data_IF_717474241086
#
_entry.id   IF_717474241086
#
_cell.length_a   1.000
_cell.length_b   1.000
_cell.length_c   1.000
_cell.angle_alpha   90.00
_cell.angle_beta   90.00
_cell.angle_gamma   90.00
#
_symmetry.space_group_name_H-M   'P 1'
#
loop_
_entity.id
_entity.type
_entity.pdbx_description
1 polymer ?
#
# COMPACT_ATOMS: atom_id res chain seq x y z
N UNK A 1 10.01 16.18 25.93
CA UNK A 1 8.17 15.88 25.66
C UNK A 1 8.09 14.51 25.19
N UNK A 2 7.67 13.72 26.20
CA UNK A 2 7.69 11.81 25.44
C UNK A 2 6.25 12.10 25.21
N UNK A 3 5.95 12.04 23.83
CA UNK A 3 5.14 11.35 23.57
C UNK A 3 4.64 10.05 23.42
N UNK A 4 3.76 9.98 25.08
CA UNK A 4 3.30 8.30 25.21
C UNK A 4 2.11 8.32 23.97
N UNK A 5 2.34 7.26 22.86
CA UNK A 5 1.03 7.46 21.36
C UNK A 5 0.54 5.80 22.47
N UNK A 6 -1.08 5.99 22.17
CA UNK A 6 -1.51 4.61 22.76
C UNK A 6 -1.42 3.52 22.66
N UNK A 7 -0.15 3.05 22.34
CA UNK A 7 -0.13 1.86 21.62
C UNK A 7 -0.61 0.54 23.36
N UNK A 8 -1.10 -0.05 22.50
CA UNK A 8 -1.13 -1.23 23.69
C UNK A 8 -0.24 -3.09 23.25
N UNK A 9 -0.48 -3.79 24.23
CA UNK A 9 0.39 -5.01 24.13
C UNK A 9 0.56 -5.49 22.59
N UNK A 10 -0.93 -5.52 22.07
CA UNK A 10 -0.82 -5.86 20.69
C UNK A 10 -0.51 -5.33 19.41
N UNK A 11 0.16 -4.25 20.00
CA UNK A 11 0.77 -3.12 18.86
C UNK A 11 2.50 -3.19 18.85
N UNK A 12 2.33 -3.96 20.20
CA UNK A 12 4.27 -4.22 20.72
C UNK A 12 4.67 -6.06 19.44
N UNK A 13 4.10 -6.56 20.07
CA UNK A 13 3.59 -7.84 19.47
C UNK A 13 3.66 -7.77 18.25
N UNK A 14 3.30 -6.86 16.89
CA UNK A 14 3.00 -6.70 16.03
C UNK A 14 4.49 -5.72 15.20
N UNK A 15 4.85 -4.88 16.34
CA UNK A 15 6.14 -3.84 16.01
C UNK A 15 7.40 -5.47 16.10
N UNK A 16 7.44 -5.87 17.02
CA UNK A 16 8.42 -7.32 17.46
C UNK A 16 8.21 -7.84 15.78
N UNK A 17 7.16 -8.27 15.15
CA UNK A 17 6.77 -9.59 14.61
C UNK A 17 7.10 -8.81 12.80
N UNK A 18 6.78 -7.76 12.70
CA UNK A 18 6.94 -6.66 11.72
C UNK A 18 8.63 -6.76 11.15
N UNK A 19 9.13 -6.26 12.63
CA UNK A 19 10.24 -5.61 12.41
C UNK A 19 11.22 -6.94 12.21
N UNK A 20 11.19 -8.15 13.28
CA UNK A 20 11.74 -9.33 12.54
C UNK A 20 11.39 -9.67 10.92
N UNK A 21 10.30 -9.77 10.74
CA UNK A 21 10.02 -9.45 8.93
C UNK A 21 10.80 -8.91 8.36
N UNK A 22 10.53 -7.20 8.30
CA UNK A 22 11.78 -6.99 7.74
C UNK A 22 13.36 -7.37 7.90
N UNK A 23 13.74 -7.31 8.56
CA UNK A 23 15.33 -7.96 9.03
C UNK A 23 15.70 -9.18 7.94
N UNK A 24 14.65 -9.74 7.86
CA UNK A 24 14.81 -11.15 7.41
C UNK A 24 14.75 -11.12 5.70
N UNK A 25 13.52 -10.45 5.58
CA UNK A 25 12.74 -10.60 4.27
C UNK A 25 13.17 -9.36 2.89
N UNK A 26 13.66 -8.06 4.00
CA UNK A 26 13.89 -6.63 3.03
C UNK A 26 15.64 -6.11 3.50
N UNK A 27 15.46 -6.09 4.64
CA UNK A 27 17.10 -5.27 4.52
C UNK A 27 18.20 -5.98 4.20
N UNK A 28 18.47 -7.60 3.86
CA UNK A 28 19.40 -8.33 3.14
C UNK A 28 19.66 -7.74 1.58
N UNK A 29 18.36 -7.15 1.33
CA UNK A 29 18.29 -7.54 -0.35
C UNK A 29 17.92 -5.96 -0.81
N UNK A 30 17.62 -5.24 0.35
CA UNK A 30 17.12 -3.66 -0.31
C UNK A 30 18.36 -2.77 -1.19
N UNK A 31 19.50 -3.24 -1.02
CA UNK A 31 20.38 -2.07 -1.47
C UNK A 31 20.47 -2.55 -3.08
N UNK A 32 20.17 -3.98 -3.21
CA UNK A 32 20.17 -4.49 -4.85
C UNK A 32 18.74 -4.26 -5.10
N UNK A 33 17.71 -4.15 -4.52
CA UNK A 33 16.46 -3.49 -5.17
C UNK A 33 16.45 -2.23 -5.38
N UNK A 34 17.09 -1.36 -4.86
CA UNK A 34 17.16 0.25 -5.11
C UNK A 34 18.38 0.28 -6.54
N UNK A 35 19.11 -0.82 -6.71
CA UNK A 35 20.21 -0.60 -7.56
C UNK A 35 19.06 -1.15 -9.13
N UNK A 36 18.48 -1.81 -8.74
CA UNK A 36 17.36 -2.53 -9.58
C UNK A 36 15.87 -1.69 -9.92
N UNK A 37 16.18 -0.18 -9.16
CA UNK A 37 14.80 0.91 -9.13
C UNK A 37 13.52 -0.31 -8.87
N UNK A 38 13.32 -1.47 -8.16
CA UNK A 38 12.30 -2.14 -8.35
C UNK A 38 12.41 -2.82 -7.17
N UNK A 39 11.30 -3.22 -5.82
CA UNK A 39 11.08 -4.36 -5.10
C UNK A 39 10.66 -5.60 -6.07
N UNK A 40 11.01 -6.49 -5.73
CA UNK A 40 10.01 -7.45 -6.39
C UNK A 40 8.76 -8.51 -5.61
N UNK A 41 7.99 -9.01 -6.74
CA UNK A 41 6.67 -8.66 -6.60
C UNK A 41 6.37 -10.00 -5.28
N UNK A 42 7.68 -11.30 -5.53
CA UNK A 42 7.77 -11.98 -4.43
C UNK A 42 7.37 -11.29 -2.37
N UNK A 43 8.20 -10.03 -2.34
CA UNK A 43 8.32 -9.35 -1.31
C UNK A 43 6.83 -8.94 -1.07
N UNK A 44 6.27 -8.45 -1.61
CA UNK A 44 4.52 -8.63 -1.68
C UNK A 44 3.89 -9.91 -1.21
N UNK A 45 4.07 -10.30 -1.61
CA UNK A 45 3.32 -11.81 -1.51
C UNK A 45 3.81 -12.58 0.16
N UNK A 46 5.13 -12.66 0.12
CA UNK A 46 5.61 -12.36 1.22
C UNK A 46 5.10 -11.95 2.42
N UNK A 47 4.81 -10.31 2.65
CA UNK A 47 3.92 -9.40 3.30
C UNK A 47 2.70 -9.84 3.64
N UNK A 48 1.92 -10.01 2.44
CA UNK A 48 0.57 -10.52 2.52
C UNK A 48 0.71 -12.45 3.39
N UNK A 49 0.98 -13.31 2.71
CA UNK A 49 1.38 -14.62 3.83
C UNK A 49 1.64 -14.18 5.03
N UNK A 50 2.36 -13.49 5.39
CA UNK A 50 2.91 -13.19 6.65
C UNK A 50 1.99 -11.90 7.30
N UNK A 51 0.45 -11.83 7.05
CA UNK A 51 -0.54 -10.89 7.50
C UNK A 51 -0.53 -9.62 7.55
N UNK A 52 0.74 -8.76 7.00
CA UNK A 52 1.19 -7.35 6.83
C UNK A 52 0.53 -6.26 5.92
N UNK A 53 -0.19 -7.18 4.63
CA UNK A 53 -0.75 -5.68 4.09
C UNK A 53 -2.39 -6.16 4.17
N UNK A 54 -2.30 -4.97 4.02
CA UNK A 54 -4.11 -4.24 4.36
C UNK A 54 -4.39 -4.39 5.38
N UNK A 55 -3.93 -4.58 6.40
CA UNK A 55 -4.13 -5.02 7.89
C UNK A 55 -5.89 -4.26 8.59
N UNK A 56 -6.19 -3.16 7.64
CA UNK A 56 -7.75 -2.81 8.42
C UNK A 56 -9.02 -3.47 7.02
N UNK A 57 -8.61 -4.41 6.38
CA UNK A 57 -9.02 -5.23 5.40
C UNK A 57 -9.97 -6.14 6.00
N UNK A 58 -12.10 -5.94 5.94
CA UNK A 58 -12.45 -6.44 6.56
C UNK A 58 -12.20 -8.21 6.55
N UNK A 59 -12.30 -8.59 7.38
CA UNK A 59 -11.78 -10.40 7.25
C UNK A 59 -12.58 -11.45 6.32
N UNK A 60 -14.00 -10.93 5.76
CA UNK A 60 -14.26 -11.38 5.10
C UNK A 60 -14.12 -11.59 3.74
N UNK A 61 -13.66 -10.54 3.17
CA UNK A 61 -12.08 -10.67 2.04
C UNK A 61 -11.12 -10.96 2.76
N UNK A 62 -10.72 -11.34 3.56
CA UNK A 62 -9.16 -12.27 4.15
C UNK A 62 -8.45 -11.04 4.61
N UNK A 63 -8.68 -9.84 4.66
CA UNK A 63 -7.97 -8.95 6.26
C UNK A 63 -8.14 -9.13 7.67
N UNK A 64 -7.47 -8.96 8.39
CA UNK A 64 -6.93 -8.97 10.06
C UNK A 64 -8.84 -8.25 10.37
N UNK A 65 -9.21 -7.49 9.68
CA UNK A 65 -10.33 -6.55 10.15
C UNK A 65 -9.58 -5.73 11.50
N UNK A 66 -8.39 -5.12 10.86
CA UNK A 66 -8.37 -4.04 12.25
C UNK A 66 -8.75 -2.43 11.88
N UNK A 67 -9.54 -2.53 10.88
CA UNK A 67 -10.41 -1.85 11.07
C UNK A 67 -10.64 -0.38 12.15
N UNK A 68 -10.14 0.70 11.75
CA UNK A 68 -9.80 1.93 13.18
C UNK A 68 -8.77 2.11 13.27
N UNK A 69 -8.14 1.40 13.54
CA UNK A 69 -6.98 1.12 14.18
C UNK A 69 -5.89 1.51 13.26
N UNK A 70 -5.55 2.95 13.19
CA UNK A 70 -4.46 3.32 12.51
C UNK A 70 -3.09 3.37 13.11
N UNK A 71 -2.68 2.85 14.36
CA UNK A 71 -1.26 2.74 15.00
C UNK A 71 -0.75 1.88 14.56
N UNK A 72 -0.94 0.57 13.93
CA UNK A 72 -0.37 -0.15 13.02
C UNK A 72 0.28 -0.12 11.88
N UNK A 73 -0.39 1.03 11.07
CA UNK A 73 0.21 1.87 10.09
C UNK A 73 1.00 2.45 10.39
N UNK A 74 1.47 3.92 11.76
CA UNK A 74 2.28 4.30 12.44
C UNK A 74 3.24 3.20 12.67
N UNK A 75 2.89 2.08 12.96
CA UNK A 75 4.34 1.16 13.17
C UNK A 75 4.90 0.75 11.89
N UNK A 76 4.42 0.65 11.23
CA UNK A 76 4.71 -0.19 9.75
C UNK A 76 5.73 0.92 9.42
N UNK A 77 5.33 2.49 9.62
CA UNK A 77 5.91 3.45 9.23
C UNK A 77 7.31 3.60 9.96
N UNK A 78 7.11 3.44 10.84
CA UNK A 78 8.28 3.51 11.89
C UNK A 78 9.38 2.56 11.83
N UNK A 79 8.78 1.12 11.55
CA UNK A 79 9.91 -0.07 11.17
C UNK A 79 11.08 -0.06 10.13
N UNK A 80 9.76 0.74 8.73
CA UNK A 80 10.42 0.72 7.97
C UNK A 80 11.58 2.12 8.19
N UNK A 81 11.59 3.42 8.49
CA UNK A 81 12.29 4.23 8.64
C UNK A 81 13.53 3.73 9.63
N UNK A 82 13.41 3.13 10.70
CA UNK A 82 14.46 2.54 11.76
C UNK A 82 15.64 2.41 10.70
N UNK A 83 14.70 1.41 9.62
CA UNK A 83 15.79 0.42 8.78
C UNK A 83 16.48 1.05 7.49
N UNK A 84 16.12 2.18 7.66
CA UNK A 84 16.15 2.92 6.67
C UNK A 84 15.38 2.29 4.82
N UNK A 85 14.46 1.68 4.99
CA UNK A 85 13.84 1.25 4.12
C UNK A 85 13.07 2.17 3.17
N UNK A 86 12.80 2.91 2.67
CA UNK A 86 12.24 4.29 2.28
C UNK A 86 12.10 3.81 0.86
N UNK A 87 12.11 3.10 0.37
CA UNK A 87 11.72 2.58 -1.32
C UNK A 87 10.97 2.11 -1.42
N UNK A 88 10.38 1.03 -0.14
CA UNK A 88 9.31 0.58 -0.07
C UNK A 88 7.72 0.84 0.02
N UNK A 89 6.96 0.32 -0.92
CA UNK A 89 5.90 1.76 -1.32
C UNK A 89 4.76 0.74 -0.79
N UNK A 90 4.48 -0.32 -0.06
CA UNK A 90 3.84 -1.13 0.64
C UNK A 90 2.85 -0.66 0.82
N UNK A 91 2.80 -0.04 1.65
CA UNK A 91 1.63 0.95 2.90
C UNK A 91 1.24 1.84 1.64
N UNK A 92 1.51 2.09 0.51
CA UNK A 92 0.78 3.33 -0.45
C UNK A 92 -0.19 1.82 -0.96
N UNK A 93 0.11 1.01 -1.17
CA UNK A 93 -0.99 -0.07 -1.80
C UNK A 93 -1.80 -0.82 -1.02
N UNK A 94 -1.30 -0.99 0.28
CA UNK A 94 -2.11 -1.45 1.45
C UNK A 94 -2.97 -0.38 2.19
N UNK A 95 -2.10 0.63 2.34
CA UNK A 95 -3.01 1.57 3.79
C UNK A 95 -3.34 3.18 2.90
N UNK A 96 -3.20 2.97 2.22
CA UNK A 96 -3.66 4.23 1.29
C UNK A 96 -4.47 3.95 0.09
N UNK A 97 -4.11 3.53 -1.14
CA UNK A 97 -4.62 3.16 -2.43
C UNK A 97 -6.18 2.06 -2.09
N UNK A 98 -5.77 1.11 -1.62
CA UNK A 98 -7.15 -0.01 -1.26
C UNK A 98 -8.33 0.29 -0.30
N UNK A 99 -8.00 0.86 0.28
CA UNK A 99 -9.48 1.75 1.24
C UNK A 99 -10.43 2.69 0.11
N UNK A 100 -9.81 3.46 -0.95
CA UNK A 100 -10.66 3.74 -1.85
C UNK A 100 -11.59 2.62 -2.30
N UNK A 101 -10.91 1.30 -2.89
CA UNK A 101 -11.71 0.10 -3.49
C UNK A 101 -12.41 -0.28 -2.18
N UNK A 102 -12.32 -0.23 -1.03
CA UNK A 102 -12.93 -1.25 0.33
C UNK A 102 -14.25 0.22 0.79
N UNK A 103 -13.84 1.30 -0.03
CA UNK A 103 -15.27 2.33 0.49
C UNK A 103 -15.77 2.55 -0.36
N UNK A 104 -15.36 3.01 -1.55
CA UNK A 104 -16.45 3.57 -2.83
C UNK A 104 -16.22 2.38 -4.04
N UNK A 105 -15.72 1.40 -3.43
CA UNK A 105 -16.21 0.40 -4.68
C UNK A 105 -17.16 -0.42 -4.62
N UNK A 106 -17.80 -1.36 -5.76
CA UNK A 106 -18.91 -2.36 -5.77
C UNK A 106 -18.52 -3.04 -5.30
N UNK A 107 -19.12 -4.02 -4.75
CA UNK A 107 -19.54 -5.09 -3.50
C UNK A 107 -18.61 -6.37 -4.66
N UNK A 108 -18.81 -6.46 -6.41
CA UNK A 108 -18.09 -7.15 -7.04
C UNK A 108 -16.58 -7.00 -7.20
N UNK A 109 -15.94 -5.57 -7.24
CA UNK A 109 -15.23 -4.99 -7.34
C UNK A 109 -14.47 -5.12 -5.96
N UNK A 110 -15.22 -5.19 -4.56
CA UNK A 110 -14.22 -5.31 -3.63
C UNK A 110 -13.85 -7.30 -3.41
N UNK A 111 -15.01 -7.48 -4.02
CA UNK A 111 -14.29 -9.54 -3.88
C UNK A 111 -13.41 -9.92 -4.67
N UNK A 112 -13.76 -9.38 -5.86
CA UNK A 112 -12.05 -9.08 -7.10
C UNK A 112 -11.09 -8.62 -6.63
N UNK A 113 -10.49 -7.47 -5.54
CA UNK A 113 -9.07 -6.73 -5.37
C UNK A 113 -8.98 -7.34 -4.49
N UNK A 114 -9.99 -6.79 -3.65
CA UNK A 114 -9.57 -7.02 -1.97
C UNK A 114 -9.06 -8.38 -1.52
N UNK A 115 -9.29 -9.50 -1.29
CA UNK A 115 -8.50 -10.71 -1.14
C UNK A 115 -7.21 -10.95 -1.98
N UNK A 116 -7.31 -10.38 -2.97
CA UNK A 116 -5.27 -10.26 -4.11
C UNK A 116 -4.75 -9.64 -2.94
N UNK A 117 -5.31 -7.77 -2.73
CA UNK A 117 -4.31 -7.02 -2.41
C UNK A 117 -3.86 -7.32 -1.14
N UNK A 118 -4.99 -8.14 0.21
CA UNK A 118 -4.39 -8.92 1.28
C UNK A 118 -3.13 -9.85 1.02
N UNK A 119 -2.97 -10.57 -0.02
CA UNK A 119 -2.11 -11.69 -0.24
C UNK A 119 -0.69 -10.99 -0.92
N UNK A 120 -1.09 -9.84 -1.43
CA UNK A 120 -0.05 -9.29 -1.93
C UNK A 120 0.11 -9.64 -3.26
N UNK A 121 -0.79 -10.23 -3.96
CA UNK A 121 -0.97 -10.92 -5.31
C UNK A 121 -1.78 -9.43 -5.98
N UNK A 122 -1.43 -8.56 -5.58
CA UNK A 122 -2.18 -7.23 -6.64
C UNK A 122 -1.59 -5.88 -5.75
N UNK A 123 -0.62 -5.21 -6.12
CA UNK A 123 -0.15 -3.96 -6.04
C UNK A 123 -0.73 -2.91 -6.81
N UNK A 124 -0.71 -2.05 -5.93
CA UNK A 124 -1.58 -0.62 -6.23
C UNK A 124 -0.64 0.76 -6.45
N UNK A 125 -1.04 1.22 -7.49
CA UNK A 125 -0.54 2.35 -7.18
C UNK A 125 -1.51 3.86 -7.83
N UNK A 126 -1.44 4.83 -7.29
CA UNK A 126 -2.46 5.85 -7.59
C UNK A 126 -1.37 6.70 -8.78
N UNK A 127 -2.38 6.86 -9.29
CA UNK A 127 -2.00 8.32 -10.58
C UNK A 127 -2.55 9.78 -11.00
N UNK A 128 -2.11 10.72 -9.64
CA UNK A 128 -2.40 11.65 -9.64
C UNK A 128 -1.67 12.58 -10.56
N UNK A 129 0.04 12.96 -10.59
CA UNK A 129 0.99 13.75 -11.17
C UNK A 129 0.57 13.62 -12.56
N UNK A 130 0.93 14.66 -13.44
CA UNK A 130 1.16 15.06 -14.75
C UNK A 130 2.58 15.40 -14.98
N UNK A 131 2.86 15.40 -16.24
CA UNK A 131 4.24 16.72 -16.71
C UNK A 131 3.84 17.74 -16.32
N UNK A 132 2.83 18.45 -16.48
CA UNK A 132 3.06 20.03 -16.31
C UNK A 132 1.74 20.35 -14.44
N UNK A 133 1.56 19.13 -14.03
CA UNK A 133 0.77 19.35 -12.97
C UNK A 133 1.13 18.76 -11.71
N UNK A 134 1.84 18.97 -10.73
CA UNK A 134 2.00 18.42 -9.47
C UNK A 134 1.02 18.63 -8.44
N UNK A 135 1.79 19.68 -7.90
CA UNK A 135 0.53 19.66 -6.74
C UNK A 135 -1.10 20.63 -6.68
N UNK A 136 -0.68 20.72 -8.41
CA UNK A 136 -2.17 21.37 -8.51
C UNK A 136 -2.90 20.74 -9.22
N UNK A 137 -3.64 19.36 -8.52
CA UNK A 137 -4.48 18.40 -8.89
C UNK A 137 -5.98 18.88 -9.16
N UNK A 138 -5.85 20.11 -9.05
CA UNK A 138 -7.53 20.67 -9.46
C UNK A 138 -7.72 21.39 -11.20
N UNK A 139 -6.01 21.03 -11.46
CA UNK A 139 -6.42 21.53 -12.94
C UNK A 139 -5.57 20.11 -13.95
N UNK A 140 -5.25 18.77 -13.39
CA UNK A 140 -5.04 17.55 -13.94
C UNK A 140 -5.94 17.95 -15.80
N UNK A 141 -5.11 17.14 -16.82
CA UNK A 141 -6.30 17.54 -17.97
C UNK A 141 -5.87 15.69 -18.38
N UNK A 142 -5.88 14.82 -17.61
CA UNK A 142 -6.06 13.35 -18.29
C UNK A 142 -7.47 13.28 -17.64
N UNK A 143 -7.99 12.96 -19.23
CA UNK A 143 -9.65 12.98 -18.56
C UNK A 143 -10.41 11.15 -19.18
N UNK A 144 -11.26 11.08 -18.70
CA UNK A 144 -12.52 9.37 -19.23
C UNK A 144 -13.73 10.32 -19.68
N UNK A 145 -13.78 9.75 -20.80
CA UNK A 145 -15.37 10.28 -21.73
C UNK A 145 -16.41 8.70 -21.44
N UNK A 146 -17.41 8.82 -20.70
CA UNK A 146 -18.03 7.80 -21.14
C UNK A 146 -18.74 7.43 -22.95
N UNK A 147 -18.70 6.45 -22.73
CA UNK A 147 -19.31 6.06 -24.28
C UNK A 147 -19.98 5.15 -24.27
N UNK A 148 -20.62 4.78 -23.10
CA UNK A 148 -21.77 3.65 -22.94
C UNK A 148 -21.36 2.51 -21.61
N UNK A 149 -20.63 1.53 -23.05
CA UNK A 149 -20.19 0.34 -22.87
C UNK A 149 -18.81 0.13 -22.13
N UNK A 150 -18.07 1.97 -22.54
CA UNK A 150 -16.91 1.88 -21.85
C UNK A 150 -15.99 3.27 -21.97
N UNK A 151 -15.01 3.39 -21.01
CA UNK A 151 -14.66 5.05 -20.98
C UNK A 151 -13.12 4.76 -21.91
N UNK A 152 -13.23 5.74 -22.59
CA UNK A 152 -12.17 6.44 -23.35
C UNK A 152 -11.08 7.20 -22.18
N UNK A 153 -9.81 6.90 -22.52
CA UNK A 153 -9.23 7.25 -21.19
C UNK A 153 -8.04 8.06 -21.93
N UNK A 154 -8.09 9.45 -21.82
CA UNK A 154 -6.66 10.35 -22.30
C UNK A 154 -5.99 10.70 -21.74
N UNK A 155 -4.61 10.74 -21.82
CA UNK A 155 -3.90 11.79 -20.73
C UNK A 155 -1.98 11.01 -19.99
N UNK A 156 -1.33 11.25 -19.51
CA UNK A 156 0.20 11.23 -19.38
C UNK A 156 0.01 11.20 -17.68
N UNK A 157 0.47 10.01 -17.23
CA UNK A 157 0.80 10.42 -15.43
C UNK A 157 2.21 10.22 -15.33
N UNK A 158 2.87 10.66 -14.43
CA UNK A 158 4.56 10.71 -14.26
C UNK A 158 4.63 10.32 -12.71
N UNK A 159 5.73 9.78 -12.37
CA UNK A 159 6.57 9.31 -11.19
C UNK A 159 5.40 8.82 -10.20
N UNK A 160 5.10 7.53 -10.73
CA UNK A 160 3.98 6.68 -10.36
C UNK A 160 4.57 5.66 -9.45
N UNK A 161 4.46 5.62 -8.11
CA UNK A 161 4.76 4.76 -7.42
C UNK A 161 4.32 3.31 -7.63
N UNK A 162 4.69 2.26 -7.57
CA UNK A 162 4.41 0.75 -8.08
C UNK A 162 3.93 0.91 -9.44
N UNK A 163 4.31 1.47 -10.48
CA UNK A 163 3.62 1.87 -11.64
C UNK A 163 4.03 0.92 -12.62
N UNK A 164 5.26 -0.47 -11.96
CA UNK A 164 5.64 -1.25 -13.58
C UNK A 164 5.28 -2.47 -13.33
#
# INVERSE_FOLDING_TARGET
>A
MERKLPFKWEHDEFREAFGAFLDKEAVPYYDEWCKNHMVPHEYFEKMGQAGFMALWVDKKYGGAGRNGDFLYTVIKAEEYSKRGLNCIFSRLSGDVVAPYIAENGTEEQREKWLPRIVKGETVLGVCMTEPDHGSDLANIQASAVDMGDHFLVNGTKTFISNGM
#
